data_IF_713998862856
#
_entry.id   IF_713998862856
#
_cell.length_a   1.000
_cell.length_b   1.000
_cell.length_c   1.000
_cell.angle_alpha   90.00
_cell.angle_beta   90.00
_cell.angle_gamma   90.00
#
_symmetry.space_group_name_H-M   'P 1'
#
loop_
_entity.id
_entity.type
_entity.pdbx_description
1 polymer ?
#
# COMPACT_ATOMS: atom_id res chain seq x y z
N UNK A 1 -19.12 8.25 0.52
CA UNK A 1 -18.31 8.88 1.46
C UNK A 1 -18.71 8.49 3.04
N UNK A 2 -18.16 8.03 4.09
CA UNK A 2 -18.43 7.98 5.30
C UNK A 2 -18.86 9.84 5.92
N UNK A 3 -19.99 9.74 6.68
CA UNK A 3 -20.67 10.86 6.93
C UNK A 3 -20.95 10.93 9.36
N UNK A 4 -20.50 11.91 9.71
CA UNK A 4 -20.62 11.98 10.76
C UNK A 4 -22.29 11.86 11.37
N UNK A 5 -22.23 10.32 11.73
CA UNK A 5 -24.20 10.81 12.36
C UNK A 5 -23.56 11.36 14.05
N UNK A 6 -22.99 11.10 14.41
CA UNK A 6 -22.96 11.62 16.11
C UNK A 6 -21.31 12.19 16.75
N UNK A 7 -21.53 12.86 17.33
CA UNK A 7 -20.25 13.47 18.03
C UNK A 7 -20.02 13.37 19.63
N UNK A 8 -19.62 12.56 20.40
CA UNK A 8 -19.60 12.61 21.83
C UNK A 8 -18.25 13.54 22.39
N UNK A 9 -17.77 13.73 23.29
CA UNK A 9 -17.40 14.28 24.18
C UNK A 9 -16.84 13.31 25.23
N UNK A 10 -15.52 12.88 25.51
CA UNK A 10 -15.62 11.93 26.52
C UNK A 10 -14.43 12.03 27.34
N UNK A 11 -14.26 13.38 27.87
CA UNK A 11 -13.13 14.16 28.63
C UNK A 11 -11.94 14.63 27.38
N UNK A 12 -10.80 13.78 27.17
CA UNK A 12 -9.87 14.20 26.62
C UNK A 12 -10.01 13.20 25.08
N UNK A 13 -11.04 12.47 25.13
CA UNK A 13 -11.80 12.12 23.73
C UNK A 13 -12.54 12.11 23.24
N UNK A 14 -12.65 11.85 22.16
CA UNK A 14 -13.76 12.41 20.95
C UNK A 14 -14.41 10.95 20.43
N UNK A 15 -15.68 10.56 20.61
CA UNK A 15 -16.05 9.24 20.25
C UNK A 15 -17.21 10.25 18.82
N UNK A 16 -16.93 9.43 17.78
CA UNK A 16 -17.31 9.37 16.36
C UNK A 16 -17.96 8.35 16.07
N UNK A 17 -19.18 8.35 15.61
CA UNK A 17 -20.62 7.64 15.21
C UNK A 17 -20.72 7.95 13.57
N UNK A 18 -19.99 7.05 12.69
CA UNK A 18 -20.15 7.28 11.18
C UNK A 18 -21.10 6.33 10.22
N UNK A 19 -21.80 6.90 9.37
CA UNK A 19 -22.45 6.41 8.46
C UNK A 19 -21.74 5.95 7.30
N UNK A 20 -21.34 4.92 6.57
CA UNK A 20 -20.66 5.01 4.88
C UNK A 20 -21.25 4.36 3.92
N UNK A 21 -21.44 4.44 3.20
CA UNK A 21 -21.59 3.68 1.80
C UNK A 21 -21.62 2.36 1.84
N UNK A 22 -22.19 1.31 1.41
CA UNK A 22 -21.95 0.06 1.15
C UNK A 22 -20.71 -0.17 0.66
N UNK A 23 -20.72 0.16 -0.81
CA UNK A 23 -19.81 -0.14 -1.60
C UNK A 23 -18.27 0.57 -1.02
N UNK A 24 -18.30 1.48 -0.30
CA UNK A 24 -16.90 1.76 0.78
C UNK A 24 -16.79 1.32 1.68
N UNK A 25 -17.81 0.64 2.46
CA UNK A 25 -17.39 -0.64 3.10
C UNK A 25 -16.87 -1.80 2.73
N UNK A 26 -16.89 -1.60 1.35
CA UNK A 26 -16.78 -3.43 1.04
C UNK A 26 -15.09 -3.15 0.46
N UNK A 27 -14.86 -1.63 0.44
CA UNK A 27 -13.33 -1.16 0.34
C UNK A 27 -12.38 -1.76 1.17
N UNK A 28 -12.97 -1.35 1.96
CA UNK A 28 -12.10 -1.95 3.31
C UNK A 28 -11.68 -3.49 3.47
N UNK A 29 -12.28 -4.61 2.88
CA UNK A 29 -11.97 -5.98 3.10
C UNK A 29 -11.74 -6.63 4.37
N UNK A 30 -12.54 -5.80 5.33
CA UNK A 30 -12.65 -6.53 6.52
C UNK A 30 -11.49 -6.57 7.57
N UNK A 31 -10.91 -4.79 7.13
CA UNK A 31 -9.43 -4.39 7.75
C UNK A 31 -10.34 -3.31 8.30
N UNK A 32 -10.88 -3.53 9.95
CA UNK A 32 -11.47 -2.39 10.62
C UNK A 32 -10.83 -2.00 12.01
N UNK A 33 -9.86 -2.53 11.75
CA UNK A 33 -8.64 -1.54 12.68
C UNK A 33 -7.52 -0.36 11.62
N UNK A 34 -7.36 0.39 12.72
CA UNK A 34 -6.08 1.23 12.18
C UNK A 34 -6.57 1.96 10.75
N UNK A 35 -8.30 2.42 11.31
CA UNK A 35 -8.69 3.52 10.89
C UNK A 35 -8.61 4.75 10.96
N UNK A 36 -8.09 5.52 10.03
CA UNK A 36 -7.45 6.79 9.57
C UNK A 36 -8.41 7.81 9.16
N UNK A 37 -9.12 8.81 10.03
CA UNK A 37 -9.70 10.22 9.35
C UNK A 37 -9.78 11.13 8.71
N UNK A 38 -9.40 11.45 7.44
CA UNK A 38 -9.11 12.93 7.10
C UNK A 38 -10.08 13.47 6.49
N UNK A 39 -9.88 15.07 6.33
CA UNK A 39 -11.01 15.97 5.94
C UNK A 39 -10.09 16.83 4.70
N UNK A 40 -10.57 16.75 3.91
CA UNK A 40 -10.08 17.76 2.35
C UNK A 40 -9.92 19.51 3.11
N UNK A 41 -11.21 19.83 3.94
CA UNK A 41 -10.97 21.18 4.51
C UNK A 41 -9.67 21.28 5.79
N UNK A 42 -9.07 20.45 6.21
CA UNK A 42 -7.28 20.39 6.70
C UNK A 42 -6.59 20.64 5.69
N UNK A 43 -6.43 20.40 4.16
CA UNK A 43 -5.49 20.28 3.61
C UNK A 43 -4.77 21.99 3.56
N UNK A 44 -4.05 22.34 4.05
CA UNK A 44 -3.17 23.93 4.59
C UNK A 44 -2.21 23.79 3.35
N UNK A 45 -1.85 22.71 2.61
CA UNK A 45 -0.62 23.41 1.67
C UNK A 45 -1.29 22.78 0.28
N UNK A 46 -0.99 23.77 -0.65
CA UNK A 46 -1.38 23.59 -2.35
C UNK A 46 0.13 22.95 -2.74
N UNK A 47 0.18 22.32 -3.24
CA UNK A 47 1.02 21.73 -4.25
C UNK A 47 0.88 21.24 -5.59
N UNK A 48 1.68 21.55 -6.34
CA UNK A 48 1.74 21.61 -7.98
C UNK A 48 1.66 19.89 -8.93
N UNK A 49 0.54 19.45 -9.62
CA UNK A 49 1.03 18.77 -10.43
C UNK A 49 2.82 18.93 -11.70
N UNK A 50 3.40 18.18 -11.44
CA UNK A 50 3.96 18.29 -12.31
C UNK A 50 3.83 17.25 -13.56
N UNK A 51 3.90 17.30 -14.80
CA UNK A 51 3.64 16.47 -15.93
C UNK A 51 5.43 16.58 -16.71
N UNK A 52 5.58 15.24 -17.04
CA UNK A 52 6.67 15.01 -17.94
C UNK A 52 6.64 14.36 -19.06
N UNK A 53 7.69 14.50 -19.87
CA UNK A 53 7.27 13.05 -21.30
C UNK A 53 6.73 13.82 -22.47
N UNK A 54 6.60 13.07 -23.92
CA UNK A 54 6.59 13.65 -24.84
C UNK A 54 4.77 13.57 -24.64
N UNK A 55 4.27 14.83 -24.81
CA UNK A 55 2.33 15.14 -24.82
C UNK A 55 1.74 15.09 -23.01
N UNK A 56 2.84 15.19 -22.39
CA UNK A 56 2.51 15.35 -20.80
C UNK A 56 1.70 14.06 -20.38
N UNK A 57 2.83 12.83 -20.92
CA UNK A 57 2.17 11.39 -20.94
C UNK A 57 2.14 10.68 -18.89
N UNK A 58 3.24 11.17 -18.36
CA UNK A 58 3.21 11.16 -17.25
C UNK A 58 2.74 12.38 -16.07
N UNK A 59 2.34 12.21 -15.23
CA UNK A 59 1.73 13.21 -14.15
C UNK A 59 2.81 12.32 -12.54
N UNK A 60 3.05 14.01 -11.88
CA UNK A 60 3.70 13.41 -10.84
C UNK A 60 3.20 14.78 -9.39
N UNK A 61 2.58 14.00 -8.70
CA UNK A 61 2.02 14.69 -7.44
C UNK A 61 3.67 14.91 -6.55
N UNK A 62 4.08 16.30 -6.62
CA UNK A 62 5.05 16.83 -5.88
C UNK A 62 4.79 16.82 -4.51
N UNK A 63 5.65 16.02 -3.78
CA UNK A 63 5.95 16.45 -1.82
C UNK A 63 6.41 17.54 -1.72
N UNK A 64 5.55 18.72 -1.21
CA UNK A 64 5.81 19.88 -0.82
C UNK A 64 7.23 19.29 0.06
N UNK A 65 8.11 20.55 0.03
CA UNK A 65 9.44 20.52 0.83
C UNK A 65 9.05 20.26 2.44
N UNK A 66 8.56 21.08 2.75
CA UNK A 66 8.14 20.63 4.33
C UNK A 66 7.76 19.40 4.64
N UNK A 67 6.98 18.35 4.02
CA UNK A 67 6.87 17.33 3.95
C UNK A 67 7.83 15.92 3.87
N UNK A 68 9.09 16.51 3.12
CA UNK A 68 9.86 15.62 2.86
C UNK A 68 10.91 14.92 3.84
N UNK A 69 10.87 15.86 5.18
CA UNK A 69 11.56 15.07 6.27
C UNK A 69 11.11 14.08 6.45
N UNK A 70 12.37 13.20 7.05
CA UNK A 70 11.50 11.65 7.72
C UNK A 70 11.37 10.46 7.02
N UNK A 71 11.13 10.35 5.91
CA UNK A 71 11.59 8.79 5.21
C UNK A 71 12.12 8.85 4.12
N UNK A 72 12.65 8.12 3.48
CA UNK A 72 13.62 7.84 2.41
C UNK A 72 13.22 7.83 0.69
N UNK A 73 14.09 8.00 -0.09
CA UNK A 73 13.43 7.83 -1.60
C UNK A 73 12.90 6.09 -1.85
N UNK A 74 13.10 5.44 -1.51
CA UNK A 74 13.07 3.91 -1.57
C UNK A 74 12.30 3.09 -0.77
N UNK A 75 11.20 4.13 0.14
CA UNK A 75 10.48 4.02 0.78
C UNK A 75 9.05 3.25 0.57
N UNK A 76 8.78 1.98 0.94
CA UNK A 76 7.48 0.78 0.50
C UNK A 76 6.49 2.03 0.25
N UNK A 77 5.72 2.66 -0.48
CA UNK A 77 4.19 3.44 -0.60
C UNK A 77 3.66 2.69 -1.88
N UNK A 78 2.48 2.75 -1.06
CA UNK A 78 0.84 2.23 -1.22
C UNK A 78 0.15 3.66 -1.84
N UNK A 79 -0.59 3.86 -2.70
CA UNK A 79 -1.64 4.62 -3.25
C UNK A 79 -2.99 4.04 -3.28
N UNK A 80 -4.05 4.98 -2.50
CA UNK A 80 -5.74 4.78 -2.76
C UNK A 80 -5.77 5.99 -3.61
N UNK A 81 -7.23 5.33 -4.56
CA UNK A 81 -7.49 6.53 -5.41
C UNK A 81 -9.16 6.71 -5.39
N UNK A 82 -9.59 7.71 -4.90
CA UNK A 82 -10.84 7.79 -4.75
C UNK A 82 -11.46 8.98 -5.62
N UNK A 83 -12.08 8.55 -6.56
CA UNK A 83 -13.44 9.61 -6.98
C UNK A 83 -14.44 9.88 -6.29
N UNK A 84 -14.80 10.83 -6.26
CA UNK A 84 -15.92 11.38 -6.13
C UNK A 84 -16.23 12.79 -7.17
N UNK A 85 -17.78 12.92 -7.22
CA UNK A 85 -18.61 13.46 -8.46
C UNK A 85 -17.69 14.83 -8.83
N UNK A 86 -17.01 15.59 -8.23
CA UNK A 86 -16.27 16.68 -8.51
C UNK A 86 -14.48 17.14 -8.45
N UNK A 87 -14.58 16.01 -7.67
CA UNK A 87 -12.80 15.64 -7.48
C UNK A 87 -12.57 14.69 -7.88
N UNK A 88 -10.90 14.04 -7.59
CA UNK A 88 -10.59 12.71 -7.13
C UNK A 88 -9.67 13.24 -6.15
N UNK A 89 -9.11 12.23 -5.36
CA UNK A 89 -8.39 12.11 -4.44
C UNK A 89 -7.19 10.87 -4.28
N UNK A 90 -6.38 11.08 -4.12
CA UNK A 90 -5.41 10.33 -3.73
C UNK A 90 -4.91 10.37 -2.69
N UNK A 91 -4.53 9.07 -1.74
CA UNK A 91 -4.24 9.09 -0.79
C UNK A 91 -2.89 7.60 -0.87
N UNK A 92 -1.60 8.58 -0.54
CA UNK A 92 -0.63 7.90 -0.60
C UNK A 92 -0.24 7.73 1.08
N UNK A 93 0.21 6.56 1.38
CA UNK A 93 0.79 5.96 2.81
C UNK A 93 2.10 5.27 1.98
N UNK A 94 3.17 6.22 3.12
CA UNK A 94 4.50 6.09 2.99
C UNK A 94 5.53 5.34 4.08
N UNK A 95 5.30 4.05 4.32
CA UNK A 95 6.36 3.19 5.53
C UNK A 95 7.32 3.90 5.08
N UNK A 96 7.73 4.57 6.22
CA UNK A 96 9.03 5.10 7.01
C UNK A 96 10.06 4.08 7.39
N UNK A 97 10.08 3.07 7.20
CA UNK A 97 10.87 1.88 8.01
C UNK A 97 11.05 1.37 6.69
N UNK A 98 10.21 0.66 6.19
CA UNK A 98 10.06 -0.35 5.00
C UNK A 98 10.88 0.16 3.73
N UNK A 99 11.42 -0.91 2.84
CA UNK A 99 11.78 -0.34 1.40
C UNK A 99 11.61 -1.16 0.69
N UNK A 100 11.76 -0.43 -0.36
CA UNK A 100 10.86 -0.96 -1.55
C UNK A 100 12.21 -2.01 -2.47
N UNK A 101 12.34 -3.45 -2.48
CA UNK A 101 13.60 -3.88 -2.72
C UNK A 101 13.88 -3.64 -4.32
N UNK A 102 14.90 -3.72 -4.01
CA UNK A 102 15.81 -3.11 -5.65
C UNK A 102 15.47 -4.12 -6.64
N UNK A 103 15.61 -3.70 -7.92
CA UNK A 103 15.68 -4.57 -9.03
C UNK A 103 16.48 -5.92 -8.93
N UNK A 104 17.75 -5.70 -8.11
CA UNK A 104 18.82 -6.42 -8.07
C UNK A 104 18.24 -7.62 -7.00
N UNK A 105 18.14 -7.00 -6.11
CA UNK A 105 17.25 -7.69 -4.82
C UNK A 105 15.74 -8.64 -4.84
N UNK A 106 15.19 -8.01 -5.91
CA UNK A 106 14.13 -9.08 -6.66
C UNK A 106 14.54 -10.16 -7.86
N UNK A 107 15.46 -10.19 -8.27
CA UNK A 107 16.01 -11.15 -9.09
C UNK A 107 16.87 -12.02 -8.11
N UNK A 108 17.76 -11.43 -7.34
CA UNK A 108 18.13 -12.47 -6.19
C UNK A 108 17.36 -13.80 -5.53
N UNK A 109 16.22 -12.68 -5.15
CA UNK A 109 15.73 -13.76 -4.47
C UNK A 109 14.74 -14.72 -4.80
N UNK A 110 14.21 -14.34 -6.44
CA UNK A 110 13.81 -15.00 -7.25
C UNK A 110 14.51 -16.29 -8.13
N UNK A 111 16.04 -15.99 -7.81
CA UNK A 111 16.82 -16.88 -8.09
C UNK A 111 16.70 -18.15 -6.93
N UNK A 112 17.14 -17.85 -5.71
CA UNK A 112 16.97 -18.13 -4.45
C UNK A 112 15.52 -19.32 -4.33
N UNK A 113 14.57 -18.78 -4.83
CA UNK A 113 13.60 -19.30 -4.92
C UNK A 113 13.49 -20.49 -5.29
N UNK A 114 13.78 -20.50 -6.96
CA UNK A 114 14.27 -21.86 -7.92
C UNK A 114 14.74 -22.45 -7.44
N UNK A 115 15.91 -21.91 -6.86
CA UNK A 115 16.85 -23.10 -6.43
C UNK A 115 16.81 -24.24 -4.78
N UNK A 116 15.47 -23.34 -4.27
CA UNK A 116 15.34 -23.93 -2.97
C UNK A 116 13.90 -24.66 -3.50
N UNK A 117 13.10 -24.72 -4.34
CA UNK A 117 12.16 -25.75 -5.10
C UNK A 117 12.60 -26.72 -5.92
N UNK A 118 13.75 -26.48 -6.50
CA UNK A 118 14.34 -27.84 -7.14
C UNK A 118 15.04 -28.93 -6.35
N UNK A 119 15.74 -28.38 -4.89
CA UNK A 119 16.50 -29.29 -4.24
C UNK A 119 14.92 -29.53 -2.85
N UNK A 120 13.88 -29.21 -2.38
CA UNK A 120 12.84 -30.04 -2.15
C UNK A 120 12.36 -31.07 -3.28
N UNK A 121 12.45 -30.83 -4.37
CA UNK A 121 11.68 -31.97 -5.35
C UNK A 121 12.51 -32.73 -5.55
N UNK A 122 13.67 -32.74 -5.47
CA UNK A 122 15.36 -33.72 -5.14
C UNK A 122 14.52 -34.67 -4.31
N UNK A 123 14.38 -34.21 -3.28
CA UNK A 123 14.02 -34.91 -1.59
C UNK A 123 13.00 -35.80 -1.38
N UNK A 124 11.83 -35.54 -2.73
CA UNK A 124 11.01 -36.19 -1.78
C UNK A 124 10.62 -37.84 -3.26
N UNK A 125 12.04 -38.25 -3.86
CA UNK A 125 11.74 -39.45 -4.72
C UNK A 125 12.61 -40.20 -3.76
N UNK A 126 12.02 -41.74 -2.88
CA UNK A 126 12.26 -42.72 -2.64
C UNK A 126 13.45 -43.32 -3.37
N UNK A 127 14.75 -43.82 -3.74
CA UNK A 127 15.46 -44.56 -4.52
C UNK A 127 14.90 -45.82 -4.37
N UNK A 128 13.88 -46.23 -5.30
CA UNK A 128 13.29 -47.53 -5.30
C UNK A 128 14.70 -48.27 -5.75
N UNK A 129 15.45 -48.75 -4.89
CA UNK A 129 16.58 -50.10 -5.32
C UNK A 129 15.37 -51.26 -5.71
N UNK A 130 15.36 -51.38 -7.25
CA UNK A 130 15.59 -52.69 -8.15
C UNK A 130 16.16 -53.47 -7.72
N UNK A 131 15.86 -54.20 -6.84
CA UNK A 131 15.97 -56.12 -6.77
C UNK A 131 16.02 -56.68 -8.38
N UNK A 132 16.65 -56.86 -9.12
CA UNK A 132 17.08 -57.78 -10.05
C UNK A 132 17.88 -58.92 -9.98
N UNK A 133 17.05 -60.08 -9.67
CA UNK A 133 17.19 -61.23 -9.55
C UNK A 133 18.76 -61.88 -9.73
N UNK A 134 18.99 -63.18 -9.23
CA UNK A 134 19.67 -64.06 -9.63
C UNK A 134 18.84 -65.74 -8.61
#
# INVERSE_FOLDING_TARGET
MASVISTKRKGTKVILELACEYDEFLQLKGHLDDIHLFTEKTAVIRTNISQRGRNEATKYFLIPREFRKGFLFENVTSCQRLDIPEKVIFIYVVDRYSKNPSKREIVLKNIEKRVTSSTKAAKDYPLVYRQDIL
#
